data_IF_200925208604
#
_entry.id   IF_200925208604
#
_cell.length_a   1.000
_cell.length_b   1.000
_cell.length_c   1.000
_cell.angle_alpha   90.00
_cell.angle_beta   90.00
_cell.angle_gamma   90.00
#
_symmetry.space_group_name_H-M   'P 1'
#
loop_
_entity.id
_entity.type
_entity.pdbx_description
1 polymer ?
#
# COMPACT_ATOMS: atom_id res chain seq x y z
N UNK A 1 15.42 6.58 -3.76
CA UNK A 1 14.50 5.67 -3.74
C UNK A 1 14.13 4.84 -2.31
N UNK A 2 12.32 4.96 -2.02
CA UNK A 2 12.40 4.32 -0.82
C UNK A 2 12.40 2.66 -0.72
N UNK A 3 12.87 2.01 0.07
CA UNK A 3 12.73 1.29 0.04
C UNK A 3 11.26 0.68 1.21
N UNK A 4 10.36 -0.10 0.97
CA UNK A 4 9.30 -0.32 1.62
C UNK A 4 9.16 -1.95 2.49
N UNK A 5 10.62 -2.29 2.35
CA UNK A 5 10.85 -3.38 3.34
C UNK A 5 10.31 -4.74 2.18
N UNK A 6 10.30 -5.68 3.13
CA UNK A 6 10.00 -7.14 2.71
C UNK A 6 9.09 -7.31 3.05
N UNK A 7 8.01 -8.26 1.67
CA UNK A 7 7.00 -9.11 2.54
C UNK A 7 6.81 -9.82 3.50
N UNK A 8 6.24 -9.94 4.63
CA UNK A 8 5.62 -10.98 5.45
C UNK A 8 5.77 -12.33 5.29
N UNK A 9 4.90 -12.62 3.96
CA UNK A 9 4.35 -14.00 3.96
C UNK A 9 5.95 -14.12 2.58
N UNK A 10 5.87 -13.86 1.92
CA UNK A 10 6.96 -14.72 0.78
C UNK A 10 8.20 -13.58 0.76
N UNK A 11 8.40 -12.73 1.80
CA UNK A 11 9.78 -12.36 1.85
C UNK A 11 10.67 -11.17 0.69
N UNK A 12 9.80 -11.10 -0.21
CA UNK A 12 10.08 -10.55 -1.47
C UNK A 12 10.39 -9.10 -1.04
N UNK A 13 11.43 -8.16 -1.38
CA UNK A 13 11.31 -6.87 -1.33
C UNK A 13 10.42 -6.66 -1.80
N UNK A 14 9.89 -5.61 -1.29
CA UNK A 14 8.99 -4.71 -1.91
C UNK A 14 9.27 -3.31 -2.80
N UNK A 15 8.68 -2.94 -3.25
CA UNK A 15 8.78 -1.68 -4.59
C UNK A 15 7.58 -1.08 -4.64
N UNK A 16 8.01 0.75 -5.01
CA UNK A 16 6.86 1.65 -4.61
C UNK A 16 5.80 1.20 -5.62
N UNK A 17 5.71 0.21 -6.86
CA UNK A 17 5.05 -0.95 -7.62
C UNK A 17 4.31 -1.27 -6.56
N UNK A 18 4.41 -1.56 -5.36
CA UNK A 18 3.19 -2.37 -4.33
C UNK A 18 2.97 -1.75 -3.61
N UNK A 19 2.53 -0.21 -3.87
CA UNK A 19 1.69 0.57 -3.73
C UNK A 19 0.72 1.17 -4.53
N UNK A 20 -0.78 1.02 -3.82
CA UNK A 20 -1.96 0.92 -4.63
C UNK A 20 -2.99 1.87 -4.15
N UNK A 21 -3.28 2.72 -4.76
CA UNK A 21 -4.48 3.82 -4.70
C UNK A 21 -5.65 3.15 -4.60
N UNK A 22 -6.18 2.95 -3.17
CA UNK A 22 -7.63 2.84 -3.04
C UNK A 22 -8.41 3.55 -3.02
N UNK A 23 -9.51 3.48 -3.24
CA UNK A 23 -10.54 4.53 -2.97
C UNK A 23 -11.97 3.42 -2.00
N UNK A 24 -12.46 3.61 -0.93
CA UNK A 24 -13.52 3.33 -0.26
C UNK A 24 -14.59 3.93 -0.58
N UNK A 25 -15.79 3.46 -1.14
CA UNK A 25 -16.92 4.36 -1.61
C UNK A 25 -17.58 4.53 -0.29
N UNK A 26 -18.20 5.75 -0.69
CA UNK A 26 -17.91 6.85 0.43
C UNK A 26 -17.22 7.75 1.36
N UNK A 27 -16.33 7.53 0.88
CA UNK A 27 -14.94 8.52 2.00
C UNK A 27 -14.23 9.49 0.46
N UNK A 28 -14.72 10.71 1.26
CA UNK A 28 -13.41 11.97 -0.04
C UNK A 28 -11.79 11.53 0.35
N UNK A 29 -11.64 10.45 1.32
CA UNK A 29 -10.14 10.56 1.16
C UNK A 29 -9.71 9.73 0.41
N UNK A 30 -7.98 10.18 0.07
CA UNK A 30 -7.44 8.97 -0.48
C UNK A 30 -6.86 8.12 -0.20
N UNK A 31 -6.93 6.69 -0.02
CA UNK A 31 -6.31 5.72 0.08
C UNK A 31 -5.26 5.16 -0.18
N UNK A 32 -4.10 4.31 0.62
CA UNK A 32 -2.97 3.72 0.13
C UNK A 32 -3.13 2.61 1.01
N UNK A 33 -3.25 1.48 -0.68
CA UNK A 33 -2.90 0.28 0.39
C UNK A 33 -1.51 0.16 -0.32
N UNK A 34 -0.62 -1.33 0.68
CA UNK A 34 0.81 -1.67 0.00
C UNK A 34 0.43 -3.19 0.10
N UNK A 35 0.52 -3.67 -1.35
CA UNK A 35 0.05 -4.89 -1.62
C UNK A 35 1.06 -5.69 -2.22
N UNK A 36 1.81 -6.94 -1.74
CA UNK A 36 2.74 -7.46 -2.70
C UNK A 36 2.34 -8.66 -3.80
N UNK A 37 2.82 -7.96 -4.95
CA UNK A 37 2.52 -8.07 -6.07
C UNK A 37 2.52 -9.60 -6.50
N UNK A 38 3.53 -10.20 -5.62
CA UNK A 38 4.23 -11.79 -6.10
C UNK A 38 3.13 -12.94 -4.95
N UNK A 39 2.83 -12.51 -4.04
CA UNK A 39 1.66 -12.93 -2.81
C UNK A 39 0.65 -12.89 -2.89
N UNK A 40 0.23 -11.79 -3.38
CA UNK A 40 -1.70 -10.78 -3.64
C UNK A 40 -1.87 -10.60 -2.20
N UNK A 41 -0.57 -10.94 -1.08
CA UNK A 41 -0.63 -10.05 0.23
C UNK A 41 -1.04 -8.46 0.47
N UNK A 42 -1.75 -8.26 0.96
CA UNK A 42 -2.22 -6.87 1.40
C UNK A 42 -1.09 -7.04 2.85
N UNK A 43 -0.36 -5.73 2.73
CA UNK A 43 0.30 -5.86 3.99
C UNK A 43 -0.39 -4.15 5.10
N UNK A 44 -0.69 -3.13 4.47
CA UNK A 44 -1.20 -2.35 5.25
C UNK A 44 -2.06 -1.44 4.37
N UNK A 45 -2.59 -0.32 5.41
CA UNK A 45 -3.60 1.01 4.31
C UNK A 45 -3.05 1.84 5.39
N UNK A 46 -2.76 3.24 4.58
CA UNK A 46 -2.08 4.37 5.00
C UNK A 46 -3.42 5.39 4.03
N UNK A 47 -3.67 6.23 5.26
CA UNK A 47 -5.18 7.39 4.97
C UNK A 47 -4.15 8.84 4.66
N UNK A 48 -4.08 9.30 3.44
CA UNK A 48 -3.69 10.89 3.19
C UNK A 48 -4.58 11.38 3.66
N UNK A 49 -5.21 11.79 4.75
CA UNK A 49 -5.79 13.10 4.80
C UNK A 49 -5.08 14.54 4.52
N UNK A 50 -5.52 15.06 3.23
CA UNK A 50 -4.89 16.07 3.06
C UNK A 50 -6.13 17.15 3.66
N UNK A 51 -5.80 17.42 5.09
CA UNK A 51 -5.97 18.32 6.01
C UNK A 51 -5.29 19.52 6.02
N UNK A 52 -4.92 20.22 5.59
CA UNK A 52 -4.21 21.66 5.65
C UNK A 52 -5.15 22.69 5.12
#
# INVERSE_FOLDING_TARGET
MVKLGKCPECEMVLEDSDIEEIHFKGTVVRHIAYRCRHCDTIIGFSSHNRFS
#
